data_IF_399540489027
#
_entry.id   IF_399540489027
#
_cell.length_a   1.000
_cell.length_b   1.000
_cell.length_c   1.000
_cell.angle_alpha   90.00
_cell.angle_beta   90.00
_cell.angle_gamma   90.00
#
_symmetry.space_group_name_H-M   'P 1'
#
loop_
_entity.id
_entity.type
_entity.pdbx_description
1 polymer ?
#
# COMPACT_ATOMS: atom_id res chain seq x y z
N UNK A 1 14.35 7.71 28.11
CA UNK A 1 13.54 8.93 27.64
C UNK A 1 12.16 8.83 27.29
N UNK A 2 11.08 8.42 27.78
CA UNK A 2 9.82 8.21 26.97
C UNK A 2 10.30 9.12 25.21
N UNK A 3 9.51 8.12 24.52
CA UNK A 3 9.35 7.89 23.26
C UNK A 3 7.94 8.59 23.15
N UNK A 4 7.85 9.52 22.04
CA UNK A 4 6.01 9.88 21.61
C UNK A 4 5.68 8.70 21.71
N UNK A 5 4.55 8.51 22.16
CA UNK A 5 3.16 7.79 22.07
C UNK A 5 3.28 7.74 20.16
N UNK A 6 3.50 6.53 19.68
CA UNK A 6 3.59 5.98 18.30
C UNK A 6 4.44 5.95 17.91
N UNK A 7 6.21 6.21 18.48
CA UNK A 7 7.18 5.69 17.68
C UNK A 7 7.94 4.85 18.37
N UNK A 8 6.91 4.23 19.61
CA UNK A 8 7.56 2.59 19.93
C UNK A 8 7.71 1.74 19.57
N UNK A 9 6.88 1.43 17.92
CA UNK A 9 6.85 0.21 16.99
C UNK A 9 7.80 0.55 16.28
N UNK A 10 8.67 1.53 16.43
CA UNK A 10 9.67 2.35 15.67
C UNK A 10 11.05 1.91 16.44
N UNK A 11 11.47 1.65 17.59
CA UNK A 11 12.48 1.32 18.33
C UNK A 11 13.33 0.56 17.81
N UNK A 12 12.80 -0.69 17.33
CA UNK A 12 13.73 -1.54 16.69
C UNK A 12 14.34 -1.66 15.05
N UNK A 13 13.34 -0.66 14.56
CA UNK A 13 13.95 -0.63 12.93
C UNK A 13 14.67 0.45 12.62
N UNK A 14 15.36 -0.29 12.48
CA UNK A 14 16.77 1.29 11.73
C UNK A 14 16.24 1.17 10.46
N UNK A 15 16.85 2.76 10.54
CA UNK A 15 16.65 3.25 9.24
C UNK A 15 16.74 2.64 7.91
N UNK A 16 18.22 2.00 7.75
CA UNK A 16 18.41 0.92 6.56
C UNK A 16 16.81 -0.15 6.34
N UNK A 17 16.37 -0.60 7.21
CA UNK A 17 15.54 -1.58 7.19
C UNK A 17 14.10 -0.84 6.61
N UNK A 18 13.83 0.09 6.81
CA UNK A 18 12.43 1.07 6.58
C UNK A 18 12.91 0.95 4.77
N UNK A 19 14.27 1.80 4.76
CA UNK A 19 14.68 2.28 3.19
C UNK A 19 14.21 0.94 2.39
N UNK A 20 14.35 -0.03 2.91
CA UNK A 20 15.00 -1.25 2.09
C UNK A 20 13.65 -1.66 1.40
N UNK A 21 12.11 -1.23 2.62
CA UNK A 21 11.32 -2.06 2.63
C UNK A 21 10.55 -1.15 1.74
N UNK A 22 10.25 0.08 1.60
CA UNK A 22 10.17 1.28 0.36
C UNK A 22 10.99 0.67 -0.68
N UNK A 23 12.16 0.59 -0.43
CA UNK A 23 12.56 0.20 -2.28
C UNK A 23 11.78 -1.49 -2.35
N UNK A 24 11.98 -2.35 -2.11
CA UNK A 24 11.33 -3.22 -2.60
C UNK A 24 9.37 -3.03 -2.91
N UNK A 25 9.08 -1.82 -1.89
CA UNK A 25 7.78 -1.75 -2.34
C UNK A 25 7.37 -0.78 -3.95
N UNK A 26 8.53 -0.29 -4.20
CA UNK A 26 8.77 0.29 -5.64
C UNK A 26 8.90 -0.57 -6.36
N UNK A 27 10.22 -1.17 -6.29
CA UNK A 27 10.40 -2.32 -7.30
C UNK A 27 8.93 -3.31 -7.87
N UNK A 28 8.60 -4.04 -6.61
CA UNK A 28 7.47 -4.77 -6.79
C UNK A 28 6.23 -4.02 -7.36
N UNK A 29 6.00 -2.65 -6.95
CA UNK A 29 5.33 -1.83 -7.71
C UNK A 29 5.16 -1.77 -9.13
N UNK A 30 6.63 -1.46 -9.90
CA UNK A 30 7.08 -1.14 -11.05
C UNK A 30 7.34 -2.25 -11.92
N UNK A 31 7.53 -3.53 -11.06
CA UNK A 31 7.18 -5.00 -12.12
C UNK A 31 6.28 -5.16 -12.23
N UNK A 32 5.22 -5.20 -11.49
CA UNK A 32 3.73 -5.24 -11.42
C UNK A 32 3.40 -4.41 -12.89
N UNK A 33 3.43 -3.05 -12.31
CA UNK A 33 3.19 -2.39 -13.66
C UNK A 33 3.24 -2.74 -14.97
N UNK A 34 4.62 -2.10 -14.83
CA UNK A 34 5.44 -2.25 -16.40
C UNK A 34 5.35 -3.88 -16.88
N UNK A 35 5.47 -4.91 -16.13
CA UNK A 35 5.64 -6.42 -16.38
C UNK A 35 4.53 -6.62 -16.71
N UNK A 36 3.18 -6.64 -15.93
CA UNK A 36 1.90 -7.43 -16.98
C UNK A 36 1.38 -6.22 -17.83
N UNK A 37 1.79 -5.18 -18.00
CA UNK A 37 1.73 -4.33 -19.20
C UNK A 37 2.12 -4.78 -20.58
N UNK A 38 3.36 -5.27 -20.33
CA UNK A 38 4.81 -5.63 -21.40
C UNK A 38 4.16 -7.06 -21.65
N UNK A 39 3.68 -8.22 -20.42
CA UNK A 39 3.15 -9.08 -21.02
C UNK A 39 1.99 -9.49 -21.94
N UNK A 40 1.26 -8.48 -21.32
CA UNK A 40 -0.20 -8.82 -21.65
C UNK A 40 -0.51 -7.67 -22.93
N UNK A 41 -0.22 -6.73 -22.55
CA UNK A 41 -0.77 -5.80 -24.10
C UNK A 41 0.60 -5.49 -24.86
N UNK A 42 1.94 -5.37 -24.39
CA UNK A 42 2.56 -4.76 -24.84
C UNK A 42 3.21 -3.44 -24.12
N UNK A 43 4.73 -2.97 -24.52
CA UNK A 43 4.48 -1.64 -23.81
C UNK A 43 4.32 -0.95 -24.03
N UNK A 44 3.97 -0.61 -25.59
CA UNK A 44 3.06 0.66 -25.50
C UNK A 44 1.79 0.88 -25.35
N UNK A 45 1.04 0.48 -24.49
CA UNK A 45 -0.31 0.45 -24.37
C UNK A 45 0.01 0.87 -23.08
N UNK A 46 1.19 1.29 -22.45
CA UNK A 46 1.26 2.48 -21.41
C UNK A 46 1.23 3.93 -21.85
N UNK A 47 1.11 4.15 -23.24
CA UNK A 47 1.80 5.41 -23.51
C UNK A 47 0.52 6.62 -22.97
N UNK A 48 0.86 7.77 -22.96
CA UNK A 48 -0.53 8.67 -22.76
C UNK A 48 -1.45 8.97 -23.67
N UNK A 49 -1.50 8.36 -25.18
CA UNK A 49 -2.66 8.34 -25.47
C UNK A 49 -2.99 6.95 -25.77
N UNK A 50 -2.87 5.96 -25.07
CA UNK A 50 -3.10 4.40 -25.25
C UNK A 50 -4.53 4.62 -24.08
N UNK A 51 -4.63 2.78 -24.64
CA UNK A 51 -6.50 2.46 -24.11
C UNK A 51 -6.74 2.42 -22.72
N UNK A 52 -7.57 2.84 -21.99
CA UNK A 52 -7.87 2.97 -20.41
C UNK A 52 -7.52 1.78 -19.68
N UNK A 53 -7.97 0.67 -20.63
CA UNK A 53 -8.20 -0.71 -19.51
C UNK A 53 -7.00 -1.86 -19.58
N UNK A 54 -6.11 -1.51 -20.73
CA UNK A 54 -4.48 -1.84 -19.90
C UNK A 54 -3.60 -1.79 -19.05
N UNK A 55 -3.99 -0.18 -18.94
CA UNK A 55 -3.03 0.82 -17.76
C UNK A 55 -4.35 0.16 -16.57
N UNK A 56 -5.95 0.50 -16.54
CA UNK A 56 -6.24 -0.49 -15.37
C UNK A 56 -5.69 -2.05 -14.57
N UNK A 57 -5.87 -2.78 -15.84
CA UNK A 57 -5.37 -4.12 -15.56
C UNK A 57 -3.99 -4.20 -15.14
N UNK A 58 -2.95 -3.55 -15.37
CA UNK A 58 -1.50 -2.84 -15.26
C UNK A 58 -1.60 -1.93 -13.67
N UNK A 59 -2.52 -1.46 -13.44
CA UNK A 59 -2.88 -0.78 -12.42
C UNK A 59 -2.93 -2.14 -10.51
N UNK A 60 -4.19 -2.84 -11.39
CA UNK A 60 -4.45 -3.51 -10.46
C UNK A 60 -2.70 -5.00 -10.00
N UNK A 61 -2.46 -4.88 -10.97
CA UNK A 61 -0.98 -6.00 -10.81
C UNK A 61 0.07 -5.19 -10.02
N UNK A 62 0.25 -3.75 -10.38
CA UNK A 62 1.12 -2.87 -9.37
C UNK A 62 0.59 -2.81 -7.85
N UNK A 63 -0.59 -2.75 -7.94
CA UNK A 63 -1.58 -2.69 -6.27
C UNK A 63 -1.27 -3.85 -5.82
N UNK A 64 -1.44 -5.10 -6.35
CA UNK A 64 -1.46 -6.16 -5.57
C UNK A 64 -0.20 -6.49 -4.78
N UNK A 65 0.94 -5.99 -6.28
CA UNK A 65 2.66 -6.32 -5.75
C UNK A 65 3.07 -5.61 -4.30
N UNK A 66 2.39 -4.57 -4.52
CA UNK A 66 3.22 -3.09 -3.73
C UNK A 66 2.55 -3.49 -2.73
N UNK A 67 1.17 -3.70 -2.46
CA UNK A 67 0.62 -4.33 -0.84
C UNK A 67 1.53 -5.86 -0.20
N UNK A 68 2.07 -6.38 -1.28
CA UNK A 68 2.00 -7.55 -0.78
C UNK A 68 3.00 -7.78 -0.15
N UNK A 69 3.87 -6.64 -0.69
CA UNK A 69 5.38 -6.25 -0.04
C UNK A 69 5.27 -5.87 1.44
N UNK A 70 4.39 -4.67 1.33
CA UNK A 70 3.93 -3.94 2.66
C UNK A 70 3.57 -4.97 3.90
N UNK A 71 2.48 -5.48 3.24
CA UNK A 71 1.96 -6.78 4.31
C UNK A 71 3.10 -7.71 4.73
N UNK A 72 3.76 -8.45 4.39
CA UNK A 72 4.71 -8.95 4.82
C UNK A 72 5.99 -8.50 5.77
N UNK A 73 6.31 -7.02 5.13
CA UNK A 73 7.05 -6.61 6.14
C UNK A 73 6.43 -6.08 7.14
N UNK A 74 5.24 -6.01 7.50
CA UNK A 74 4.41 -5.83 8.74
C UNK A 74 4.63 -7.43 9.77
N UNK A 75 4.05 -8.47 8.66
CA UNK A 75 3.96 -9.38 9.56
C UNK A 75 5.75 -9.65 10.21
N UNK A 76 6.30 -9.52 8.95
CA UNK A 76 7.74 -9.49 9.88
C UNK A 76 8.19 -8.66 10.72
N UNK A 77 7.32 -8.18 11.39
CA UNK A 77 7.75 -6.71 12.42
C UNK A 77 8.70 -5.70 11.90
N UNK A 78 8.78 -5.91 10.76
CA UNK A 78 9.81 -4.94 10.00
C UNK A 78 9.05 -3.55 8.97
N UNK A 79 8.00 -3.13 9.89
CA UNK A 79 7.18 -2.00 9.75
C UNK A 79 6.44 -1.38 10.57
N UNK A 80 6.86 -0.10 11.34
CA UNK A 80 5.97 0.32 12.33
C UNK A 80 4.48 0.54 11.79
N UNK A 81 3.79 1.30 12.81
CA UNK A 81 2.04 1.66 12.89
C UNK A 81 1.46 1.34 11.23
N UNK A 82 0.60 1.27 11.62
CA UNK A 82 -0.87 1.10 10.48
C UNK A 82 -0.39 1.97 9.40
N UNK A 83 0.06 3.13 9.44
CA UNK A 83 0.37 4.25 8.83
C UNK A 83 1.55 3.16 7.77
N UNK A 84 2.48 2.30 7.69
CA UNK A 84 3.43 1.42 6.97
C UNK A 84 2.96 0.70 5.95
N UNK A 85 1.57 0.18 6.38
CA UNK A 85 0.32 -0.72 5.43
C UNK A 85 -0.43 -0.02 4.42
N UNK A 86 -0.50 1.04 4.86
CA UNK A 86 -1.82 2.29 4.11
C UNK A 86 -0.58 3.73 3.54
N UNK A 87 -0.03 4.42 4.01
CA UNK A 87 0.56 5.34 3.76
C UNK A 87 1.36 5.23 3.02
N UNK A 88 2.16 4.35 2.81
CA UNK A 88 3.66 3.93 1.73
C UNK A 88 3.10 3.56 0.40
N UNK A 89 1.89 1.80 0.61
CA UNK A 89 1.55 1.92 -1.11
C UNK A 89 0.79 2.83 -1.30
N UNK A 90 -0.18 3.64 -0.69
CA UNK A 90 -0.74 4.56 -1.29
C UNK A 90 0.45 5.26 -1.87
N UNK A 91 0.71 6.03 -1.08
CA UNK A 91 2.17 6.45 -2.12
C UNK A 91 3.06 6.18 -3.32
N UNK A 92 3.35 4.89 -3.16
CA UNK A 92 4.25 4.14 -4.26
C UNK A 92 3.20 4.01 -5.37
N UNK A 93 2.18 3.35 -5.45
CA UNK A 93 1.24 3.04 -6.26
C UNK A 93 0.64 4.86 -7.03
N UNK A 94 0.19 5.67 -6.68
CA UNK A 94 0.33 6.40 -7.15
C UNK A 94 1.33 7.91 -7.86
N UNK A 95 2.43 7.37 -7.21
CA UNK A 95 3.85 8.01 -7.59
C UNK A 95 4.77 6.80 -8.95
N UNK A 96 4.54 5.38 -8.58
CA UNK A 96 5.67 4.98 -9.13
C UNK A 96 4.55 4.76 -10.81
N UNK A 97 3.53 4.46 -11.24
CA UNK A 97 3.48 4.31 -12.42
C UNK A 97 3.02 5.40 -13.02
N UNK A 98 3.16 6.67 -12.45
CA UNK A 98 3.13 8.26 -13.38
C UNK A 98 4.13 8.23 -13.47
N UNK A 99 5.35 8.03 -12.93
CA UNK A 99 6.93 8.75 -12.99
C UNK A 99 7.55 7.31 -13.87
N UNK A 100 6.91 6.03 -13.92
CA UNK A 100 7.50 5.06 -15.24
C UNK A 100 7.21 5.45 -16.39
N UNK A 101 5.70 6.10 -16.49
CA UNK A 101 5.07 6.83 -17.85
C UNK A 101 5.72 7.95 -18.12
N UNK A 102 5.73 8.86 -17.48
CA UNK A 102 6.65 9.97 -17.47
C UNK A 102 8.25 9.73 -18.18
N UNK A 103 8.88 8.71 -17.62
CA UNK A 103 9.83 8.95 -17.98
C UNK A 103 10.35 7.86 -19.13
N UNK A 104 9.64 6.84 -19.59
CA UNK A 104 9.67 6.41 -20.72
C UNK A 104 9.12 6.96 -21.97
N UNK A 105 7.61 7.61 -21.71
CA UNK A 105 6.75 8.59 -22.87
C UNK A 105 6.40 10.46 -22.61
N UNK A 106 7.91 10.21 -21.41
CA UNK A 106 7.82 12.17 -21.52
C UNK A 106 6.55 12.59 -20.79
N UNK A 107 6.91 14.30 -20.78
CA UNK A 107 5.24 14.67 -20.10
C UNK A 107 4.79 14.47 -20.19
N UNK A 108 3.57 14.48 -19.72
CA UNK A 108 2.41 14.95 -20.24
C UNK A 108 1.31 16.07 -19.82
N UNK A 109 2.52 17.06 -19.79
CA UNK A 109 2.14 18.37 -19.66
C UNK A 109 0.09 18.53 -20.30
N UNK A 110 -0.06 18.02 -21.19
CA UNK A 110 -1.51 18.49 -20.96
C UNK A 110 -2.29 17.69 -20.46
N UNK A 111 -1.94 16.64 -20.49
CA UNK A 111 -3.34 15.99 -19.38
C UNK A 111 -3.47 16.10 -17.88
N UNK A 112 -2.08 16.81 -17.26
CA UNK A 112 -2.10 17.25 -15.96
C UNK A 112 -2.73 18.43 -15.84
N UNK A 113 -2.64 19.62 -17.19
CA UNK A 113 -3.44 20.59 -16.96
C UNK A 113 -5.28 20.31 -16.64
N UNK A 114 -5.67 19.44 -17.92
CA UNK A 114 -6.94 19.42 -17.48
C UNK A 114 -7.55 18.33 -16.42
N UNK A 115 -6.58 17.45 -15.74
CA UNK A 115 -7.33 17.12 -14.39
C UNK A 115 -7.00 17.68 -13.15
N UNK A 116 -6.82 18.72 -13.21
CA UNK A 116 -6.59 19.95 -12.20
C UNK A 116 -8.01 20.54 -12.33
N UNK A 117 -8.46 21.01 -13.17
CA UNK A 117 -10.01 21.56 -13.39
C UNK A 117 -11.14 20.66 -13.27
N UNK A 118 -11.06 19.87 -12.91
CA UNK A 118 -12.67 19.20 -13.22
C UNK A 118 -12.27 17.77 -12.26
N UNK A 119 -11.34 17.67 -11.76
CA UNK A 119 -11.07 16.54 -10.71
C UNK A 119 -12.59 15.53 -10.11
N UNK A 120 -13.90 16.22 -9.76
CA UNK A 120 -14.81 15.90 -8.94
C UNK A 120 -15.97 15.20 -9.95
N UNK A 121 -15.66 15.58 -11.25
CA UNK A 121 -17.13 14.93 -12.28
C UNK A 121 -16.32 13.72 -13.24
N UNK A 122 -15.23 13.34 -13.30
CA UNK A 122 -14.55 12.57 -14.17
C UNK A 122 -14.53 10.87 -13.45
N UNK A 123 -16.13 10.22 -13.92
CA UNK A 123 -16.25 8.58 -13.31
C UNK A 123 -14.56 7.72 -13.75
N UNK A 124 -14.03 7.96 -14.40
CA UNK A 124 -12.98 7.33 -15.33
C UNK A 124 -11.93 7.31 -14.24
N UNK A 125 -11.86 8.96 -13.26
CA UNK A 125 -10.75 9.24 -12.65
C UNK A 125 -10.72 7.80 -11.28
N UNK A 126 -11.97 8.07 -10.37
CA UNK A 126 -12.50 7.09 -9.95
C UNK A 126 -12.09 5.55 -9.88
N UNK A 127 -12.57 5.08 -11.27
CA UNK A 127 -12.43 3.67 -11.83
C UNK A 127 -10.78 3.44 -12.15
N UNK A 128 -9.72 4.88 -12.20
CA UNK A 128 -8.45 4.69 -12.23
C UNK A 128 -7.84 4.49 -10.99
N UNK A 129 -7.94 5.32 -10.40
CA UNK A 129 -8.01 5.28 -8.78
C UNK A 129 -8.01 3.80 -7.81
N UNK A 130 -10.00 3.16 -8.03
CA UNK A 130 -10.14 2.34 -7.80
C UNK A 130 -9.27 1.09 -8.09
N UNK A 131 -8.36 0.77 -9.27
CA UNK A 131 -7.89 -0.06 -10.23
C UNK A 131 -6.61 -0.21 -9.44
N UNK A 132 -5.61 1.46 -8.97
CA UNK A 132 -4.57 1.33 -8.18
C UNK A 132 -4.77 1.25 -6.71
N UNK A 133 -5.81 1.35 -5.92
CA UNK A 133 -5.72 1.05 -4.25
C UNK A 133 -6.53 -0.54 -3.98
N UNK A 134 -8.00 -0.21 -4.17
CA UNK A 134 -8.77 -1.80 -3.95
C UNK A 134 -8.38 -2.99 -3.84
N UNK A 135 -7.19 -3.33 -5.27
CA UNK A 135 -7.17 -4.74 -5.27
C UNK A 135 -5.59 -4.98 -4.31
N UNK A 136 -4.90 -4.09 -4.24
CA UNK A 136 -4.05 -4.36 -3.26
C UNK A 136 -4.56 -4.11 -1.46
N UNK A 137 -5.51 -3.31 -0.91
CA UNK A 137 -6.21 -3.42 0.11
C UNK A 137 -6.65 -4.43 0.45
N UNK A 138 -8.01 -5.18 -0.60
CA UNK A 138 -8.03 -6.29 -0.41
C UNK A 138 -7.16 -7.51 -0.34
N UNK A 139 -5.78 -7.54 -0.78
CA UNK A 139 -5.30 -8.56 -1.13
C UNK A 139 -4.28 -8.69 0.55
N UNK A 140 -4.14 -7.47 1.10
CA UNK A 140 -3.45 -6.98 1.95
C UNK A 140 -4.76 -7.51 3.33
N UNK A 141 -5.96 -7.08 3.30
CA UNK A 141 -6.66 -7.63 4.13
C UNK A 141 -6.82 -9.44 4.15
N UNK A 142 -6.60 -9.97 3.33
CA UNK A 142 -6.94 -11.25 3.05
C UNK A 142 -5.36 -12.08 3.64
N UNK A 143 -4.28 -11.29 3.43
CA UNK A 143 -2.91 -11.90 3.72
C UNK A 143 -3.19 -11.54 5.62
N UNK A 144 -2.82 -10.67 5.95
CA UNK A 144 -3.55 -10.17 7.39
C UNK A 144 -4.16 -11.26 7.85
N UNK A 145 -5.58 -11.26 7.43
CA UNK A 145 -6.63 -12.60 8.42
C UNK A 145 -5.78 -13.62 8.39
N UNK A 146 -5.34 -14.17 7.20
CA UNK A 146 -4.69 -15.42 7.54
C UNK A 146 -3.48 -15.19 8.25
N UNK A 147 -3.17 -14.44 8.01
CA UNK A 147 -1.77 -14.28 9.32
C UNK A 147 -2.32 -14.00 10.92
N UNK A 148 -3.60 -13.79 11.24
CA UNK A 148 -4.07 -13.30 12.58
C UNK A 148 -4.77 -14.70 12.68
N UNK A 149 -5.15 -15.57 11.76
CA UNK A 149 -5.63 -16.50 11.79
C UNK A 149 -4.98 -17.98 12.43
N UNK A 150 -3.42 -17.58 12.55
CA UNK A 150 -2.70 -18.54 12.80
C UNK A 150 -1.83 -17.99 14.42
N UNK A 151 -2.25 -16.46 14.86
CA UNK A 151 -1.75 -16.21 15.84
C UNK A 151 -2.54 -17.02 17.43
N UNK A 152 -1.97 -17.63 18.27
CA UNK A 152 -2.58 -17.92 19.75
C UNK A 152 -2.94 -16.69 20.42
N UNK A 153 -3.77 -16.92 21.42
CA UNK A 153 -3.88 -15.33 22.36
C UNK A 153 -3.08 -14.76 23.19
N UNK A 154 -2.22 -15.49 23.50
CA UNK A 154 -0.88 -15.04 24.01
C UNK A 154 -0.21 -13.82 23.43
N UNK A 155 0.21 -14.39 21.68
CA UNK A 155 0.77 -13.87 21.15
C UNK A 155 -0.01 -12.95 20.33
N UNK A 156 -1.49 -12.96 20.09
CA UNK A 156 -2.31 -11.71 20.33
C UNK A 156 -1.92 -10.23 21.06
N UNK A 157 -2.05 -11.07 22.47
CA UNK A 157 -2.23 -10.05 23.50
C UNK A 157 -0.51 -9.40 23.52
N UNK A 158 0.21 -10.40 23.52
CA UNK A 158 1.42 -9.57 23.14
C UNK A 158 1.87 -8.44 22.22
N UNK A 159 0.58 -8.67 20.99
CA UNK A 159 0.60 -7.76 20.03
C UNK A 159 0.28 -6.45 20.17
N UNK A 160 -0.59 -6.45 20.72
CA UNK A 160 -1.48 -5.70 21.42
C UNK A 160 -0.49 -4.82 22.25
N UNK A 161 -0.46 -5.42 22.84
CA UNK A 161 0.35 -5.18 24.18
C UNK A 161 1.39 -3.97 23.59
N UNK A 162 2.17 -4.38 22.53
CA UNK A 162 3.07 -3.86 21.79
C UNK A 162 2.72 -2.58 20.89
N UNK A 163 1.48 -2.83 20.14
CA UNK A 163 0.83 -1.85 18.97
C UNK A 163 0.21 -1.12 19.68
N UNK A 164 -1.07 -1.34 20.07
CA UNK A 164 -2.16 -0.38 20.78
C UNK A 164 -1.33 0.60 22.40
N UNK A 165 -1.78 1.85 21.95
CA UNK A 165 -2.33 3.19 22.77
C UNK A 165 -3.10 2.24 24.20
N UNK A 166 -2.06 2.38 26.01
CA UNK A 166 -2.93 1.47 26.55
C UNK A 166 -4.39 2.47 27.15
N UNK A 167 -4.57 3.57 26.53
CA UNK A 167 -6.44 3.98 26.84
C UNK A 167 -6.78 3.30 25.06
N UNK A 168 -6.25 2.87 24.37
CA UNK A 168 -7.36 1.95 22.90
C UNK A 168 -7.40 0.66 23.83
N UNK A 169 -7.11 0.10 24.69
CA UNK A 169 -6.82 -1.33 25.30
C UNK A 169 -7.99 -1.00 25.63
N UNK A 170 -7.58 -0.54 27.10
CA UNK A 170 -8.63 -0.17 28.18
C UNK A 170 -9.90 0.00 27.49
N UNK A 171 -10.35 0.51 26.38
CA UNK A 171 -11.92 1.28 26.20
C UNK A 171 -12.50 -0.10 25.26
N UNK A 172 -11.43 -0.59 24.29
CA UNK A 172 -11.94 -1.36 23.42
C UNK A 172 -11.35 -3.00 23.47
N UNK A 173 -10.48 -3.30 23.94
CA UNK A 173 -10.18 -4.69 24.25
C UNK A 173 -10.11 -5.16 25.74
N UNK A 174 -10.51 -4.49 26.79
CA UNK A 174 -10.06 -5.31 28.37
C UNK A 174 -11.53 -5.31 28.55
N UNK A 175 -12.25 -3.89 28.39
CA UNK A 175 -13.68 -4.05 28.53
C UNK A 175 -14.36 -5.35 27.54
N UNK A 176 -14.07 -5.49 26.74
CA UNK A 176 -14.79 -6.67 25.72
C UNK A 176 -14.63 -8.07 26.33
N UNK A 177 -13.29 -8.79 26.96
CA UNK A 177 -12.96 -9.56 28.13
C UNK A 177 -13.96 -9.57 29.29
N UNK A 178 -14.72 -8.59 29.53
CA UNK A 178 -15.67 -9.16 30.36
C UNK A 178 -16.79 -8.71 30.56
N UNK A 179 -17.23 -8.87 29.58
CA UNK A 179 -18.86 -9.50 28.96
C UNK A 179 -18.99 -10.78 28.42
N UNK A 180 -17.54 -11.04 27.86
CA UNK A 180 -17.31 -12.94 27.85
C UNK A 180 -17.94 -13.80 28.60
#
# INVERSE_FOLDING_TARGET
MNLPLGLEPFVDQSPRDHALVLAFGVLACLVGYVGSAALFFGFGALDHGGPAAPRRVASVFASMACWAVYAVAFVRGKGGPVTDVLAYPIATVAAVPFAARWIAFGPAWGALRERLGFFLFRPDLLADAAALVVPGIALCASLLTLWASRLDETEVRAWQRRNLSAEFREAFVDEADFEG
#
